data_IF_159408904506
#
_entry.id   IF_159408904506
#
_cell.length_a   1.000
_cell.length_b   1.000
_cell.length_c   1.000
_cell.angle_alpha   90.00
_cell.angle_beta   90.00
_cell.angle_gamma   90.00
#
_symmetry.space_group_name_H-M   'P 1'
#
loop_
_entity.id
_entity.type
_entity.pdbx_description
1 polymer ?
#
# COMPACT_ATOMS: atom_id res chain seq x y z
N UNK A 1 -5.28 26.00 -18.00
CA UNK A 1 -4.84 24.05 -17.36
C UNK A 1 -3.39 24.27 -18.93
N UNK A 2 -2.64 24.56 -18.62
CA UNK A 2 -1.12 24.40 -19.23
C UNK A 2 -1.17 22.98 -20.79
N UNK A 3 -0.69 23.20 -21.82
CA UNK A 3 -0.68 21.49 -22.61
C UNK A 3 0.50 20.86 -22.32
N UNK A 4 0.92 21.37 -21.58
CA UNK A 4 2.06 20.12 -20.73
C UNK A 4 1.71 19.19 -20.09
N UNK A 5 0.77 19.05 -19.35
CA UNK A 5 -0.21 18.03 -18.25
C UNK A 5 -0.49 17.05 -19.28
N UNK A 6 -1.09 16.63 -20.27
CA UNK A 6 -1.33 15.85 -21.00
C UNK A 6 -0.13 14.89 -21.57
N UNK A 7 0.52 15.91 -22.03
CA UNK A 7 2.05 15.09 -22.54
C UNK A 7 3.04 14.47 -21.56
N UNK A 8 2.55 14.83 -20.04
CA UNK A 8 3.48 14.29 -18.91
C UNK A 8 3.06 13.18 -18.40
N UNK A 9 1.47 13.21 -18.31
CA UNK A 9 0.76 11.77 -18.00
C UNK A 9 1.18 11.34 -19.07
N UNK A 10 0.96 11.32 -20.19
CA UNK A 10 1.32 10.18 -21.32
C UNK A 10 2.88 9.90 -21.34
N UNK A 11 3.74 10.48 -20.93
CA UNK A 11 4.89 10.04 -20.76
C UNK A 11 5.07 9.17 -19.53
N UNK A 12 4.93 9.55 -18.46
CA UNK A 12 5.08 8.65 -17.13
C UNK A 12 4.19 7.43 -17.45
N UNK A 13 3.29 7.20 -18.67
CA UNK A 13 2.38 6.12 -18.15
C UNK A 13 3.30 4.81 -19.50
N UNK A 14 3.74 5.94 -20.28
CA UNK A 14 4.77 5.08 -21.04
C UNK A 14 5.52 4.39 -20.58
N UNK A 15 6.30 5.26 -19.37
CA UNK A 15 7.80 4.62 -18.65
C UNK A 15 7.26 3.47 -17.44
N UNK A 16 5.92 3.57 -17.11
CA UNK A 16 5.62 3.02 -16.09
C UNK A 16 5.13 1.35 -16.53
N UNK A 17 4.83 1.68 -18.23
CA UNK A 17 4.38 0.19 -18.85
C UNK A 17 5.61 -0.18 -19.72
N UNK A 18 7.16 0.61 -19.58
CA UNK A 18 8.33 0.41 -20.42
C UNK A 18 9.01 -1.07 -19.48
N UNK A 19 9.72 -1.04 -19.70
CA UNK A 19 11.09 -1.96 -19.21
C UNK A 19 11.88 -1.06 -18.55
N UNK A 20 12.13 -0.08 -18.65
CA UNK A 20 12.94 0.48 -17.63
C UNK A 20 12.48 0.70 -16.06
N UNK A 21 11.03 0.59 -15.78
CA UNK A 21 10.55 0.41 -14.32
C UNK A 21 10.48 -1.27 -13.83
N UNK A 22 10.85 -2.02 -14.52
CA UNK A 22 10.29 -3.37 -14.58
C UNK A 22 11.25 -4.37 -14.39
N UNK A 23 11.94 -5.29 -13.51
CA UNK A 23 12.27 -6.40 -13.62
C UNK A 23 12.11 -7.51 -15.04
N UNK A 24 13.05 -7.92 -15.14
CA UNK A 24 13.29 -8.95 -16.06
C UNK A 24 12.08 -10.13 -15.54
N UNK A 25 11.71 -10.36 -13.91
CA UNK A 25 11.00 -11.24 -13.49
C UNK A 25 9.24 -10.98 -13.77
N UNK A 26 8.84 -9.25 -14.18
CA UNK A 26 7.72 -9.28 -14.56
C UNK A 26 7.32 -8.23 -12.70
N UNK A 27 8.02 -7.75 -11.80
CA UNK A 27 7.93 -6.93 -11.01
C UNK A 27 8.59 -5.63 -11.16
N UNK A 28 7.94 -4.88 -10.73
CA UNK A 28 8.41 -3.49 -10.52
C UNK A 28 9.23 -2.89 -9.48
N UNK A 29 10.49 -2.40 -9.77
CA UNK A 29 11.75 -1.60 -9.69
C UNK A 29 11.42 -0.84 -8.00
N UNK A 30 12.52 -1.00 -7.05
CA UNK A 30 11.91 0.23 -6.06
C UNK A 30 12.00 1.47 -6.19
N UNK A 31 13.35 1.99 -7.15
CA UNK A 31 13.34 3.04 -7.06
C UNK A 31 14.57 3.26 -8.31
N UNK A 32 14.91 4.56 -9.31
CA UNK A 32 16.24 4.32 -10.10
C UNK A 32 17.40 5.44 -9.30
N UNK A 33 18.31 5.04 -9.17
CA UNK A 33 19.33 5.05 -8.21
C UNK A 33 20.57 6.48 -9.54
N UNK A 34 19.66 7.77 -8.89
CA UNK A 34 20.88 8.64 -9.86
C UNK A 34 22.01 8.60 -10.00
N UNK A 35 22.77 8.08 -9.12
CA UNK A 35 23.91 8.57 -8.51
C UNK A 35 25.44 7.47 -9.16
N UNK A 36 24.20 6.03 -9.52
CA UNK A 36 24.75 5.09 -9.95
C UNK A 36 24.18 4.89 -11.60
N UNK A 37 23.26 5.87 -11.57
CA UNK A 37 22.32 5.41 -13.11
C UNK A 37 22.17 4.13 -13.44
N UNK A 38 21.52 3.46 -12.36
CA UNK A 38 21.15 1.89 -12.31
C UNK A 38 19.58 1.67 -11.15
N UNK A 39 19.19 0.96 -11.82
CA UNK A 39 17.30 0.47 -11.44
C UNK A 39 17.65 0.14 -10.04
N UNK A 40 17.38 -0.01 -9.01
CA UNK A 40 17.58 -0.81 -7.35
C UNK A 40 16.81 -2.02 -8.20
N UNK A 41 16.48 -2.88 -6.67
CA UNK A 41 15.96 -4.18 -6.66
C UNK A 41 14.49 -4.45 -7.26
N UNK A 42 13.72 -5.48 -7.25
CA UNK A 42 12.54 -5.31 -7.91
C UNK A 42 11.72 -5.66 -6.09
N UNK A 43 10.42 -4.95 -6.03
CA UNK A 43 9.93 -4.74 -4.75
C UNK A 43 8.38 -4.81 -4.91
N UNK A 44 8.05 -5.76 -3.78
CA UNK A 44 6.32 -6.52 -3.75
C UNK A 44 5.31 -5.18 -3.49
N UNK A 45 5.89 -4.13 -2.60
CA UNK A 45 5.24 -3.10 -2.32
C UNK A 45 4.87 -2.38 -3.73
N UNK A 46 5.83 -1.69 -4.42
CA UNK A 46 6.44 -0.86 -5.15
C UNK A 46 5.11 -1.78 -6.64
N UNK A 47 5.40 -3.18 -6.66
CA UNK A 47 4.60 -4.02 -7.88
C UNK A 47 3.06 -3.96 -7.18
N UNK A 48 2.46 -3.52 -5.83
CA UNK A 48 1.33 -3.68 -5.37
C UNK A 48 0.75 -2.22 -6.08
N UNK A 49 1.81 -1.52 -5.83
CA UNK A 49 1.14 0.18 -6.11
C UNK A 49 1.01 0.56 -7.77
N UNK A 50 2.21 -0.16 -8.33
CA UNK A 50 1.65 0.15 -9.67
C UNK A 50 0.71 -0.88 -10.67
N UNK A 51 -0.06 -2.13 -9.96
CA UNK A 51 -1.23 -2.98 -10.07
C UNK A 51 -1.98 -2.12 -9.80
N UNK A 52 -2.16 -1.62 -8.59
CA UNK A 52 -3.38 -0.48 -8.00
C UNK A 52 -3.35 0.82 -9.27
N UNK A 53 -2.21 0.86 -9.85
CA UNK A 53 -2.57 2.37 -10.94
C UNK A 53 -2.82 1.88 -11.98
N UNK A 54 -1.74 0.59 -12.70
CA UNK A 54 -2.44 0.19 -13.82
C UNK A 54 -4.00 -0.29 -14.07
N UNK A 55 -4.96 -1.01 -12.50
CA UNK A 55 -6.24 -1.10 -12.20
C UNK A 55 -7.16 -0.45 -12.74
N UNK A 56 -6.40 1.10 -12.21
CA UNK A 56 -7.44 2.24 -11.91
C UNK A 56 -7.39 2.90 -13.66
N UNK A 57 -6.81 2.16 -14.61
CA UNK A 57 -6.84 3.15 -15.64
C UNK A 57 -7.84 2.87 -16.60
N UNK A 58 -8.75 3.69 -17.16
CA UNK A 58 -9.81 3.59 -17.71
C UNK A 58 -9.72 2.68 -19.27
N UNK A 59 -8.63 3.46 -19.82
CA UNK A 59 -8.65 2.47 -21.04
C UNK A 59 -7.70 2.10 -21.27
N UNK A 60 -6.66 0.76 -20.60
CA UNK A 60 -5.44 0.10 -20.43
C UNK A 60 -4.99 -0.44 -21.66
N UNK A 61 -3.68 0.34 -22.63
CA UNK A 61 -2.93 -0.38 -23.74
C UNK A 61 -2.92 -1.96 -23.36
N UNK A 62 -2.43 -2.48 -24.28
CA UNK A 62 -2.56 -4.07 -24.54
C UNK A 62 -0.67 -4.70 -23.91
N UNK A 63 -0.05 -3.12 -23.74
CA UNK A 63 1.21 -3.32 -23.06
C UNK A 63 1.02 -2.95 -21.81
N UNK A 64 0.17 -2.42 -21.45
CA UNK A 64 -0.19 -2.20 -19.97
C UNK A 64 -1.12 -3.31 -18.65
N UNK A 65 -2.07 -4.13 -19.72
CA UNK A 65 -2.20 -5.16 -19.40
C UNK A 65 -1.62 -6.40 -19.68
N UNK A 66 -0.94 -6.81 -20.45
CA UNK A 66 0.49 -7.79 -20.58
C UNK A 66 1.60 -7.54 -19.58
N UNK A 67 1.58 -6.12 -18.79
CA UNK A 67 2.68 -5.54 -17.66
C UNK A 67 1.92 -6.13 -16.43
N UNK A 68 0.45 -5.98 -15.95
CA UNK A 68 -0.70 -6.15 -15.25
C UNK A 68 -0.42 -7.74 -14.84
N UNK A 69 -0.87 -8.84 -16.09
CA UNK A 69 -0.61 -10.16 -15.76
C UNK A 69 0.48 -10.55 -15.46
N UNK A 70 2.21 -10.16 -15.84
CA UNK A 70 3.21 -10.22 -15.46
C UNK A 70 3.56 -10.03 -13.94
N UNK A 71 2.90 -9.14 -13.90
CA UNK A 71 2.98 -8.14 -12.12
C UNK A 71 2.38 -9.37 -11.35
N UNK A 72 1.36 -9.37 -11.57
CA UNK A 72 0.44 -10.59 -10.65
C UNK A 72 0.92 -11.83 -10.62
N UNK A 73 1.22 -12.46 -11.80
CA UNK A 73 1.73 -13.59 -11.79
C UNK A 73 3.46 -13.65 -10.57
N UNK A 74 3.59 -13.10 -11.10
CA UNK A 74 5.02 -12.92 -9.81
C UNK A 74 4.97 -13.00 -8.53
N UNK A 75 3.99 -11.77 -8.33
CA UNK A 75 3.22 -11.61 -6.85
C UNK A 75 2.43 -12.81 -5.98
N UNK A 76 1.89 -13.37 -6.79
CA UNK A 76 1.06 -14.76 -6.91
C UNK A 76 2.03 -15.81 -6.46
N UNK A 77 2.98 -15.88 -7.26
CA UNK A 77 4.73 -16.78 -7.47
C UNK A 77 4.81 -16.89 -5.98
N UNK A 78 5.47 -15.82 -6.01
CA UNK A 78 6.05 -15.75 -4.58
C UNK A 78 5.09 -16.02 -2.68
N UNK A 79 4.38 -15.42 -3.11
CA UNK A 79 2.64 -15.92 -1.95
C UNK A 79 2.85 -16.95 -1.82
N UNK A 80 2.97 -18.10 -2.65
CA UNK A 80 2.50 -19.76 -3.36
C UNK A 80 4.03 -20.04 -2.30
N UNK A 81 5.01 -19.51 -3.21
CA UNK A 81 6.29 -19.82 -2.55
C UNK A 81 6.58 -20.14 -1.23
N UNK A 82 6.22 -19.24 -0.42
CA UNK A 82 5.84 -18.55 1.37
C UNK A 82 7.14 -17.42 1.19
N UNK A 83 7.65 -16.67 0.44
CA UNK A 83 8.26 -15.55 0.33
C UNK A 83 7.08 -14.38 0.12
N UNK A 84 7.27 -14.19 1.76
CA UNK A 84 6.18 -12.90 2.24
C UNK A 84 7.20 -11.51 2.68
N UNK A 85 8.49 -11.82 2.48
CA UNK A 85 9.19 -11.04 2.96
C UNK A 85 9.41 -9.62 2.14
N UNK A 86 9.82 -8.85 2.65
CA UNK A 86 9.82 -7.19 1.80
C UNK A 86 11.67 -7.44 1.02
N UNK A 87 12.09 -8.56 0.98
CA UNK A 87 13.24 -9.05 1.36
C UNK A 87 14.13 -8.56 -0.24
N UNK A 88 13.68 -7.52 -0.88
CA UNK A 88 14.85 -7.36 -2.11
C UNK A 88 15.31 -6.33 -1.89
N UNK A 89 16.93 -6.15 -1.75
CA UNK A 89 18.42 -6.02 -1.42
C UNK A 89 18.24 -5.34 -0.07
N UNK A 90 16.84 -5.03 1.05
CA UNK A 90 17.01 -4.59 1.82
C UNK A 90 17.73 -5.54 3.29
N UNK A 91 18.43 -6.47 3.27
CA UNK A 91 18.57 -7.79 4.29
C UNK A 91 17.78 -8.31 5.34
N UNK A 92 16.75 -7.84 4.70
CA UNK A 92 15.62 -8.06 5.74
C UNK A 92 14.34 -9.19 5.61
N UNK A 93 14.85 -10.18 6.13
CA UNK A 93 13.49 -11.11 5.44
C UNK A 93 11.95 -10.82 6.45
N UNK A 94 11.58 -9.46 7.21
CA UNK A 94 10.80 -9.59 7.75
C UNK A 94 9.61 -9.62 6.84
N UNK A 95 8.33 -9.82 7.19
CA UNK A 95 7.04 -9.35 6.48
C UNK A 95 6.54 -8.32 7.13
N UNK A 96 6.11 -7.42 6.70
CA UNK A 96 5.67 -5.78 7.07
C UNK A 96 3.96 -5.96 6.40
N UNK A 97 3.61 -5.23 7.04
CA UNK A 97 2.03 -5.28 7.12
C UNK A 97 1.21 -3.84 6.18
N UNK A 98 2.09 -3.48 5.92
CA UNK A 98 2.40 -2.49 5.05
C UNK A 98 2.45 -2.43 3.52
N UNK A 99 3.67 -3.63 3.61
CA UNK A 99 3.88 -4.28 2.18
C UNK A 99 2.87 -4.98 1.47
N UNK A 100 2.29 -5.64 2.37
CA UNK A 100 1.43 -7.22 2.52
C UNK A 100 -0.22 -6.10 2.01
N UNK A 101 -0.14 -5.49 2.78
CA UNK A 101 -1.91 -4.49 2.31
C UNK A 101 -1.62 -3.90 1.26
N UNK A 102 -0.61 -3.03 0.64
CA UNK A 102 -0.78 -2.92 -1.30
C UNK A 102 -0.57 -3.45 -2.08
N UNK A 103 0.35 -4.95 -1.96
CA UNK A 103 0.42 -5.88 -2.69
C UNK A 103 -1.03 -6.57 -2.64
N UNK A 104 -2.06 -7.19 -2.26
CA UNK A 104 -3.20 -7.00 -1.85
C UNK A 104 -4.22 -6.64 -2.35
N UNK A 105 -3.91 -5.21 -2.20
CA UNK A 105 -4.58 -3.95 -2.70
C UNK A 105 -4.94 -4.44 -4.46
N UNK A 106 -3.23 -4.25 -4.84
CA UNK A 106 -3.21 -4.43 -6.26
C UNK A 106 -3.78 -5.74 -7.04
N UNK A 107 -3.08 -7.23 -6.31
CA UNK A 107 -3.89 -8.42 -6.49
C UNK A 107 -5.56 -7.46 -6.55
N UNK A 108 -6.51 -7.66 -5.58
CA UNK A 108 -7.69 -7.62 -5.59
C UNK A 108 -7.96 -6.71 -7.09
N UNK A 109 -7.60 -5.14 -7.25
CA UNK A 109 -8.06 -4.70 -8.09
C UNK A 109 -7.82 -5.41 -9.73
N UNK A 110 -6.01 -6.01 -9.74
CA UNK A 110 -5.88 -5.93 -11.38
C UNK A 110 -7.30 -7.95 -11.36
N UNK A 111 -6.73 -8.14 -10.20
CA UNK A 111 -8.00 -9.52 -10.43
C UNK A 111 -9.25 -9.69 -10.59
N UNK A 112 -9.83 -8.93 -10.28
CA UNK A 112 -11.45 -7.94 -10.97
C UNK A 112 -11.28 -7.03 -12.23
N UNK A 113 -10.19 -6.39 -12.74
CA UNK A 113 -9.97 -5.64 -13.89
C UNK A 113 -9.78 -6.53 -15.19
N UNK A 114 -9.30 -7.67 -14.94
CA UNK A 114 -8.74 -8.93 -16.15
C UNK A 114 -9.16 -9.79 -15.70
N UNK A 115 -10.08 -10.56 -14.86
CA UNK A 115 -10.86 -11.24 -14.79
C UNK A 115 -9.73 -12.59 -14.28
N UNK A 116 -9.19 -12.17 -13.15
CA UNK A 116 -8.03 -13.74 -12.72
C UNK A 116 -7.95 -14.02 -11.91
N UNK A 117 -8.73 -15.00 -11.35
CA UNK A 117 -9.41 -15.86 -10.25
C UNK A 117 -8.41 -16.03 -9.14
N UNK A 118 -7.03 -16.77 -9.69
CA UNK A 118 -5.97 -16.85 -8.76
C UNK A 118 -5.44 -15.92 -8.50
N UNK A 119 -5.48 -14.00 -8.53
CA UNK A 119 -5.30 -13.18 -8.09
C UNK A 119 -5.72 -12.70 -6.99
N UNK A 120 -7.15 -12.86 -7.09
CA UNK A 120 -7.96 -12.74 -6.24
C UNK A 120 -7.97 -13.85 -5.12
N UNK A 121 -7.80 -15.07 -5.21
CA UNK A 121 -7.58 -16.18 -4.28
C UNK A 121 -6.49 -15.59 -3.22
N UNK A 122 -5.15 -15.39 -4.31
CA UNK A 122 -3.81 -15.45 -2.81
C UNK A 122 -4.33 -13.57 -2.27
N UNK A 123 -4.83 -12.60 -2.60
CA UNK A 123 -5.25 -11.43 -2.14
C UNK A 123 -5.99 -11.88 -0.72
N UNK A 124 -7.02 -13.01 -1.16
CA UNK A 124 -8.12 -13.19 0.20
C UNK A 124 -6.91 -13.76 1.34
N UNK A 125 -5.75 -14.92 0.47
CA UNK A 125 -4.99 -15.68 1.59
C UNK A 125 -4.49 -14.13 2.33
N UNK A 126 -4.08 -13.32 1.74
CA UNK A 126 -2.63 -12.33 2.74
C UNK A 126 -3.94 -11.22 3.28
N UNK A 127 -4.88 -10.90 2.79
CA UNK A 127 -6.18 -10.01 3.63
C UNK A 127 -6.07 -11.22 4.60
N UNK A 128 -6.98 -12.38 4.59
CA UNK A 128 -6.88 -13.14 5.67
C UNK A 128 -6.02 -13.57 7.23
N UNK A 129 -4.32 -13.69 6.62
CA UNK A 129 -3.39 -12.84 7.35
C UNK A 129 -3.52 -11.90 8.04
N UNK A 130 -3.49 -10.49 7.46
CA UNK A 130 -3.21 -9.46 8.11
C UNK A 130 -4.47 -9.24 8.56
N UNK A 131 -5.48 -9.61 8.96
CA UNK A 131 -6.77 -9.61 9.48
C UNK A 131 -6.25 -10.87 10.55
N UNK A 132 -5.84 -11.39 10.75
CA UNK A 132 -5.66 -12.29 11.77
C UNK A 132 -4.10 -11.67 12.62
N UNK A 133 -3.18 -11.14 11.96
CA UNK A 133 -2.39 -10.49 12.50
C UNK A 133 -3.22 -9.36 13.47
N UNK A 134 -4.11 -8.78 13.23
CA UNK A 134 -4.30 -7.61 13.56
C UNK A 134 -5.58 -7.99 15.09
N UNK A 135 -5.75 -9.12 15.07
CA UNK A 135 -6.91 -9.91 15.68
C UNK A 135 -6.27 -10.27 16.82
N UNK A 136 -5.05 -10.37 16.58
CA UNK A 136 -4.28 -11.14 17.57
C UNK A 136 -3.19 -10.15 18.37
N UNK A 137 -2.53 -9.42 17.56
CA UNK A 137 -1.74 -8.51 17.76
C UNK A 137 -1.87 -6.63 17.70
N UNK A 138 -3.08 -6.28 17.63
CA UNK A 138 -3.41 -4.96 16.76
C UNK A 138 -2.77 -4.97 15.41
N UNK A 139 -2.65 -3.65 14.67
CA UNK A 139 -2.15 -3.69 13.57
C UNK A 139 -0.76 -3.02 13.74
N UNK A 140 0.55 -4.19 13.89
CA UNK A 140 1.71 -3.96 13.88
C UNK A 140 2.80 -3.39 12.55
N UNK A 141 3.59 -2.51 12.41
CA UNK A 141 4.40 -2.54 11.56
C UNK A 141 4.78 -4.23 10.67
N UNK A 142 5.99 -4.81 11.70
CA UNK A 142 6.29 -5.82 11.56
C UNK A 142 5.43 -6.85 11.87
N UNK A 143 5.26 -8.14 11.05
CA UNK A 143 4.13 -9.62 11.34
C UNK A 143 5.42 -10.46 12.12
N UNK A 144 4.94 -10.90 13.55
CA UNK A 144 5.14 -12.01 13.87
C UNK A 144 5.39 -13.32 12.62
N UNK A 145 6.37 -14.00 13.20
CA UNK A 145 7.09 -14.35 14.28
C UNK A 145 8.74 -13.41 14.25
N UNK A 146 8.92 -13.19 12.82
CA UNK A 146 10.08 -12.28 12.42
C UNK A 146 10.65 -11.17 13.96
N UNK A 147 9.34 -10.97 14.90
CA UNK A 147 10.29 -9.83 15.96
C UNK A 147 10.19 -8.41 15.38
N UNK A 148 10.19 -7.32 15.91
CA UNK A 148 10.63 -6.02 15.90
C UNK A 148 11.83 -6.22 15.08
N UNK A 149 11.75 -5.20 13.84
CA UNK A 149 13.00 -4.47 13.33
C UNK A 149 14.33 -4.43 14.18
N UNK A 150 15.27 -4.29 13.38
CA UNK A 150 16.34 -3.81 13.91
C UNK A 150 16.63 -1.89 13.73
N UNK A 151 15.55 -2.22 12.66
CA UNK A 151 15.89 -0.75 11.88
C UNK A 151 14.69 0.11 12.69
N UNK A 152 14.96 1.04 13.06
CA UNK A 152 14.59 2.59 13.33
C UNK A 152 14.11 3.56 12.82
N UNK A 153 13.04 3.89 13.07
CA UNK A 153 11.88 4.88 12.42
C UNK A 153 10.70 4.44 11.62
N UNK A 154 10.01 5.64 11.00
CA UNK A 154 8.54 5.73 11.07
C UNK A 154 7.92 3.97 10.56
N UNK A 155 8.44 3.39 9.39
CA UNK A 155 8.48 2.21 8.54
C UNK A 155 8.31 1.01 9.70
N UNK A 156 9.15 1.10 10.27
CA UNK A 156 8.91 0.25 11.78
C UNK A 156 8.85 0.20 12.85
N UNK A 157 8.33 1.55 13.43
CA UNK A 157 7.82 1.50 14.93
C UNK A 157 6.57 2.34 15.07
N UNK A 158 6.12 2.96 13.61
CA UNK A 158 4.96 4.23 13.52
C UNK A 158 3.98 2.97 12.85
N UNK A 159 2.79 3.39 13.49
CA UNK A 159 1.46 2.97 13.21
C UNK A 159 0.90 3.59 12.25
N UNK A 160 0.98 4.74 11.87
CA UNK A 160 -0.09 6.09 11.29
C UNK A 160 -0.10 5.70 9.98
N UNK A 161 0.84 5.45 8.90
CA UNK A 161 1.16 4.59 7.70
C UNK A 161 0.24 3.13 7.52
N UNK A 162 -0.31 2.67 8.50
CA UNK A 162 -0.94 1.28 8.32
C UNK A 162 -2.13 1.35 8.21
N UNK A 163 -3.02 2.90 8.36
CA UNK A 163 -4.20 3.16 7.93
C UNK A 163 -4.38 3.16 6.26
N UNK A 164 -3.63 3.45 5.95
CA UNK A 164 -3.68 3.06 4.22
C UNK A 164 -3.95 1.56 3.83
N UNK A 165 -3.45 0.51 4.74
CA UNK A 165 -3.93 -0.91 4.39
C UNK A 165 -5.51 -1.14 4.96
N UNK A 166 -6.17 -0.09 4.77
CA UNK A 166 -7.61 -0.52 5.12
C UNK A 166 -8.26 -0.53 4.06
N UNK A 167 -7.93 0.46 2.53
CA UNK A 167 -7.87 0.51 1.40
C UNK A 167 -8.26 -0.96 0.92
N UNK A 168 -7.45 -1.81 1.32
CA UNK A 168 -6.98 -3.64 0.84
C UNK A 168 -8.33 -4.09 1.85
N UNK A 169 -8.35 -4.01 2.72
CA UNK A 169 -9.80 -4.80 3.80
C UNK A 169 -11.04 -4.24 3.29
N UNK A 170 -11.13 -2.40 2.75
CA UNK A 170 -12.58 -2.57 2.07
C UNK A 170 -12.87 -3.02 1.07
N UNK A 171 -11.54 -2.92 0.02
CA UNK A 171 -11.90 -3.83 -1.30
C UNK A 171 -12.31 -5.04 -1.20
N UNK A 172 -11.20 -5.97 -0.65
CA UNK A 172 -11.48 -7.12 0.06
C UNK A 172 -12.89 -7.33 0.41
N UNK A 173 -13.61 -6.62 1.51
CA UNK A 173 -15.06 -7.35 2.16
C UNK A 173 -16.05 -6.60 1.10
N UNK A 174 -15.82 -6.33 0.28
CA UNK A 174 -17.07 -6.09 -1.12
C UNK A 174 -16.58 -7.32 -2.15
N UNK A 175 -15.13 -7.26 -2.60
CA UNK A 175 -14.91 -8.34 -3.70
C UNK A 175 -14.94 -9.25 -3.52
N UNK A 176 -14.58 -10.03 -2.13
CA UNK A 176 -14.22 -11.46 -1.76
C UNK A 176 -14.87 -12.27 -0.50
N UNK A 177 -16.24 -11.16 0.04
CA UNK A 177 -16.55 -11.46 1.31
C UNK A 177 -16.54 -12.75 2.14
N UNK A 178 -16.82 -13.79 0.74
CA UNK A 178 -17.49 -15.18 1.24
C UNK A 178 -15.51 -15.52 1.31
N UNK A 179 -14.72 -15.28 1.29
CA UNK A 179 -13.29 -15.82 1.29
C UNK A 179 -12.70 -15.12 2.51
N UNK A 180 -13.06 -13.93 2.83
CA UNK A 180 -12.19 -13.22 3.95
C UNK A 180 -13.01 -12.96 5.13
N UNK A 181 -14.37 -13.35 4.99
CA UNK A 181 -15.19 -13.41 6.12
C UNK A 181 -15.51 -11.72 6.43
N UNK A 182 -15.74 -11.89 8.20
CA UNK A 182 -16.10 -10.51 8.44
C UNK A 182 -15.00 -9.79 9.13
N UNK A 183 -14.96 -8.44 8.72
CA UNK A 183 -14.03 -7.29 8.83
C UNK A 183 -13.92 -6.34 9.84
N UNK A 184 -15.18 -6.60 10.34
CA UNK A 184 -15.81 -5.40 11.10
C UNK A 184 -15.36 -5.14 12.27
N UNK A 185 -14.58 -6.51 12.90
CA UNK A 185 -13.56 -5.79 13.86
C UNK A 185 -12.31 -5.38 13.63
N UNK A 186 -11.66 -5.63 12.37
CA UNK A 186 -10.24 -5.57 12.08
C UNK A 186 -10.63 -4.10 11.67
N UNK A 187 -11.33 -3.86 10.72
CA UNK A 187 -11.35 -2.36 9.74
C UNK A 187 -11.50 -1.41 11.10
N UNK A 188 -11.76 -0.90 12.11
CA UNK A 188 -11.47 -0.17 12.87
C UNK A 188 -11.05 -0.41 14.01
N UNK A 189 -10.42 -1.46 14.61
CA UNK A 189 -8.74 -1.64 15.19
C UNK A 189 -7.90 -0.54 14.64
N UNK A 190 -7.76 -0.68 12.96
CA UNK A 190 -6.57 -0.40 12.49
C UNK A 190 -6.94 1.29 12.26
N UNK A 191 -8.02 1.70 12.20
CA UNK A 191 -8.58 3.14 12.09
C UNK A 191 -8.65 3.68 13.67
N UNK A 192 -8.32 3.11 14.67
CA UNK A 192 -8.27 3.42 16.00
C UNK A 192 -6.90 4.04 16.18
N UNK A 193 -6.17 2.81 15.32
CA UNK A 193 -4.47 2.98 15.78
C UNK A 193 -4.14 4.18 15.20
N UNK A 194 -4.59 4.58 13.91
CA UNK A 194 -4.20 5.88 13.35
C UNK A 194 -4.89 6.96 13.35
N UNK A 195 -6.07 7.33 14.70
CA UNK A 195 -6.75 7.98 15.48
C UNK A 195 -6.19 8.50 16.47
N UNK A 196 -5.36 7.49 17.40
CA UNK A 196 -5.01 7.39 18.77
C UNK A 196 -3.23 7.99 17.99
N UNK A 197 -2.78 8.29 17.43
CA UNK A 197 -1.28 9.05 17.35
C UNK A 197 -1.97 9.99 16.35
N UNK A 198 -3.03 10.91 16.35
CA UNK A 198 -3.31 12.39 16.00
C UNK A 198 -3.07 13.21 16.91
N UNK A 199 -2.49 14.39 16.75
CA UNK A 199 -2.49 15.06 17.59
C UNK A 199 -3.41 16.39 16.97
N UNK A 200 -3.76 17.56 18.12
CA UNK A 200 -5.09 17.96 18.28
C UNK A 200 -4.47 19.43 16.90
N UNK A 201 -3.53 19.38 16.64
CA UNK A 201 -3.54 20.21 15.12
C UNK A 201 -3.15 19.84 13.84
N UNK A 202 -3.83 18.29 13.65
CA UNK A 202 -4.64 17.15 12.61
C UNK A 202 -3.30 16.80 12.28
N UNK A 203 -1.55 16.70 12.87
CA UNK A 203 -0.26 15.88 12.61
C UNK A 203 -0.67 14.21 12.62
N UNK A 204 -0.08 13.85 12.41
CA UNK A 204 -0.08 12.30 12.54
C UNK A 204 1.31 12.32 12.91
N UNK A 205 1.48 11.68 14.88
CA UNK A 205 3.06 11.09 14.55
C UNK A 205 3.38 9.95 14.09
N UNK A 206 4.52 9.83 13.20
CA UNK A 206 4.76 8.86 12.08
C UNK A 206 6.13 8.05 13.17
N UNK A 207 7.03 9.17 13.64
CA UNK A 207 7.99 8.33 14.33
C UNK A 207 7.73 8.71 15.79
N UNK A 208 7.43 7.50 16.71
CA UNK A 208 6.74 7.61 17.45
C UNK A 208 8.11 7.80 18.68
N UNK A 209 9.55 7.42 18.54
CA UNK A 209 10.56 7.58 19.20
C UNK A 209 10.65 9.14 19.61
N UNK A 210 10.19 10.20 18.77
CA UNK A 210 10.44 11.13 18.28
C UNK A 210 9.55 12.67 18.31
N UNK A 211 8.61 11.62 18.20
CA UNK A 211 7.30 12.15 18.41
C UNK A 211 7.20 13.03 16.94
N UNK A 212 7.94 12.37 15.97
CA UNK A 212 8.16 13.25 14.65
C UNK A 212 7.05 13.10 13.49
N UNK A 213 6.69 13.81 12.71
CA UNK A 213 6.03 13.71 11.28
C UNK A 213 6.93 13.80 10.28
N UNK A 214 6.74 13.13 9.48
CA UNK A 214 7.27 12.73 8.30
C UNK A 214 6.15 12.89 7.16
N UNK A 215 6.23 14.06 6.29
CA UNK A 215 5.11 13.72 5.69
C UNK A 215 4.81 12.69 4.37
N UNK A 216 5.30 11.85 4.10
CA UNK A 216 4.92 10.72 3.19
C UNK A 216 4.25 9.71 4.68
N UNK A 217 4.21 8.97 5.53
CA UNK A 217 3.62 8.52 6.49
C UNK A 217 2.39 9.09 6.82
N UNK A 218 2.47 10.59 6.82
CA UNK A 218 1.48 10.75 7.35
C UNK A 218 0.12 11.25 6.16
N UNK A 219 0.54 11.14 4.82
CA UNK A 219 -0.38 11.48 4.19
C UNK A 219 -0.68 9.93 3.63
N UNK A 220 -0.24 8.54 3.86
CA UNK A 220 -0.88 7.56 4.10
C UNK A 220 -1.75 7.20 5.09
N UNK A 221 -1.80 7.98 6.29
CA UNK A 221 -2.56 7.94 7.04
C UNK A 221 -3.92 8.75 6.83
N UNK A 222 -3.79 9.97 6.13
CA UNK A 222 -4.74 10.95 5.77
C UNK A 222 -5.57 9.97 4.74
N UNK A 223 -5.00 8.98 3.62
CA UNK A 223 -5.92 8.79 2.46
C UNK A 223 -6.39 7.54 2.78
N UNK A 224 -5.51 6.31 4.06
CA UNK A 224 -6.41 5.31 4.48
C UNK A 224 -8.05 5.57 5.34
N UNK A 225 -8.00 6.68 6.35
CA UNK A 225 -8.79 7.17 6.79
C UNK A 225 -9.84 7.89 6.14
N UNK A 226 -9.37 8.83 5.30
CA UNK A 226 -10.34 9.28 4.06
C UNK A 226 -10.81 7.94 3.02
N UNK A 227 -10.34 7.48 2.77
CA UNK A 227 -11.37 5.85 1.76
C UNK A 227 -12.28 5.36 2.91
N UNK A 228 -11.69 5.56 4.13
CA UNK A 228 -12.73 4.81 5.34
C UNK A 228 -14.35 5.60 5.69
N UNK A 229 -13.76 7.03 5.32
CA UNK A 229 -15.06 7.44 5.69
C UNK A 229 -15.79 7.56 4.62
N UNK A 230 -15.25 7.62 3.43
CA UNK A 230 -16.01 7.26 1.85
C UNK A 230 -16.90 6.16 2.12
N UNK A 231 -16.42 4.93 2.76
CA UNK A 231 -16.48 3.60 2.42
C UNK A 231 -17.68 3.28 3.41
N UNK A 232 -17.71 3.94 4.60
CA UNK A 232 -18.26 3.73 5.67
C UNK A 232 -19.37 5.04 6.11
N UNK A 233 -19.38 6.09 6.02
CA UNK A 233 -19.87 7.52 6.02
C UNK A 233 -19.19 8.14 7.85
N UNK A 234 -18.25 7.15 8.33
CA UNK A 234 -17.89 7.48 9.63
C UNK A 234 -16.72 9.14 9.82
N UNK A 235 -17.80 10.09 10.21
CA UNK A 235 -17.47 11.36 10.53
C UNK A 235 -16.14 11.66 11.40
N UNK A 236 -15.59 10.31 12.47
CA UNK A 236 -14.24 10.52 12.82
C UNK A 236 -12.88 10.31 11.74
N UNK A 237 -13.12 9.61 10.79
CA UNK A 237 -12.50 9.14 9.77
C UNK A 237 -12.28 10.73 9.07
N UNK A 238 -13.83 11.04 8.56
CA UNK A 238 -13.53 12.21 7.72
C UNK A 238 -12.69 13.61 8.18
N UNK A 239 -13.12 13.95 9.86
CA UNK A 239 -12.66 14.54 10.17
C UNK A 239 -11.08 14.84 10.39
N UNK A 240 -10.66 13.36 11.07
CA UNK A 240 -9.09 13.16 11.17
C UNK A 240 -8.70 13.48 9.95
N UNK A 241 -8.71 12.75 8.60
CA UNK A 241 -8.51 13.35 6.88
C UNK A 241 -8.19 14.54 6.93
N UNK A 242 -9.69 15.20 6.43
CA UNK A 242 -9.21 16.60 6.69
C UNK A 242 -8.56 17.14 7.58
N UNK A 243 -7.87 17.51 8.93
CA UNK A 243 -7.35 17.84 9.53
C UNK A 243 -6.04 17.94 9.67
N UNK A 244 -5.42 16.31 8.91
CA UNK A 244 -4.55 16.11 8.70
C UNK A 244 -3.93 16.71 7.30
N UNK A 245 -4.69 16.76 6.29
CA UNK A 245 -4.37 17.68 4.85
C UNK A 245 -4.41 18.74 5.52
N UNK A 246 -5.22 19.54 5.87
CA UNK A 246 -5.34 20.97 6.70
C UNK A 246 -3.90 21.20 7.16
N UNK A 247 -3.32 20.51 8.27
CA UNK A 247 -1.90 20.72 8.15
C UNK A 247 -0.58 20.12 7.46
N UNK A 248 -0.72 19.56 6.22
CA UNK A 248 -0.04 19.52 5.45
C UNK A 248 0.04 21.35 4.61
N UNK A 249 -0.92 21.42 4.27
CA UNK A 249 -1.23 22.95 3.10
C UNK A 249 -0.78 23.95 4.24
N UNK A 250 -1.07 24.31 6.01
CA UNK A 250 -0.36 25.18 6.53
C UNK A 250 0.90 25.00 6.77
N UNK A 251 1.51 23.95 6.58
CA UNK A 251 3.32 23.81 6.56
C UNK A 251 4.35 23.62 5.41
N UNK A 252 3.39 23.94 3.92
CA UNK A 252 4.31 23.66 2.99
C UNK A 252 4.74 24.71 2.89
N UNK A 253 6.42 24.60 2.50
CA UNK A 253 7.49 25.41 2.15
C UNK A 253 7.17 26.41 1.04
N UNK A 254 7.48 27.43 1.25
CA UNK A 254 6.71 28.02 -0.02
C UNK A 254 7.68 28.02 -1.48
#
# INVERSE_FOLDING_TARGET
>A
MTPLMPAVIHSLRQWLAGPEAVGSDGAYVAWYDADVGEMAFTYPEITGYALTHLAALPDPTDAERARSIRAVEWLSARWRDGDHSARSGWDDDRTYFFDLAMQANGLLLSGVRLDLPDALDVAGDIVSALAEQVRRHGALPAIPPNGPSPRTGWSTQGVAHLAKGVQCLLHARVTIPDRVGTLDDVIPAVVAQALDVQRPDGRFVTDPADEVTMLHPHLYAVEGLWCHAQATGDQASARAAQAGAAWVWQHQLP
#
